data_IF_427714545038
#
_entry.id   IF_427714545038
#
_cell.length_a   1.000
_cell.length_b   1.000
_cell.length_c   1.000
_cell.angle_alpha   90.00
_cell.angle_beta   90.00
_cell.angle_gamma   90.00
#
_symmetry.space_group_name_H-M   'P 1'
#
loop_
_entity.id
_entity.type
_entity.pdbx_description
1 polymer ?
#
# COMPACT_ATOMS: atom_id res chain seq x y z
N UNK A 1 -14.68 -15.99 -6.16
CA UNK A 1 -15.23 -15.23 -4.71
C UNK A 1 -14.88 -14.67 -4.08
N UNK A 2 -15.29 -13.10 -4.21
CA UNK A 2 -14.96 -11.63 -4.05
C UNK A 2 -15.03 -12.21 -2.00
N UNK A 3 -14.02 -12.25 -1.20
CA UNK A 3 -14.40 -12.21 -0.06
C UNK A 3 -13.56 -10.80 0.76
N UNK A 4 -13.31 -11.54 2.17
CA UNK A 4 -12.13 -10.50 3.19
C UNK A 4 -10.95 -11.75 3.14
N UNK A 5 -10.27 -11.48 3.24
CA UNK A 5 -8.78 -12.34 3.43
C UNK A 5 -8.49 -11.32 5.03
N UNK A 6 -8.23 -12.11 5.39
CA UNK A 6 -7.20 -12.22 6.83
C UNK A 6 -6.03 -12.67 6.78
N UNK A 7 -5.06 -12.14 6.97
CA UNK A 7 -3.48 -12.13 6.46
C UNK A 7 -2.87 -12.09 7.87
N UNK A 8 -1.90 -13.25 8.40
CA UNK A 8 -1.17 -12.85 9.32
C UNK A 8 0.00 -13.00 8.90
N UNK A 9 1.07 -11.96 9.12
CA UNK A 9 2.18 -11.81 9.06
C UNK A 9 2.79 -11.84 10.42
N UNK A 10 3.96 -12.76 10.35
CA UNK A 10 4.47 -13.27 11.34
C UNK A 10 6.18 -13.20 11.59
N UNK A 11 6.80 -12.64 12.80
CA UNK A 11 8.19 -12.81 12.92
C UNK A 11 8.38 -13.09 14.23
N UNK A 12 9.50 -13.21 14.51
CA UNK A 12 10.31 -13.91 15.94
C UNK A 12 9.19 -13.69 16.94
N UNK A 13 9.10 -12.44 17.35
CA UNK A 13 8.46 -11.97 18.51
C UNK A 13 6.95 -11.44 18.54
N UNK A 14 6.49 -11.43 16.90
CA UNK A 14 5.20 -11.02 16.98
C UNK A 14 4.42 -11.35 15.86
N UNK A 15 3.13 -11.42 16.06
CA UNK A 15 1.66 -11.59 15.01
C UNK A 15 1.31 -10.63 14.71
N UNK A 16 1.34 -10.02 13.44
CA UNK A 16 0.00 -9.02 13.51
C UNK A 16 -1.23 -9.15 12.30
N UNK A 17 -2.34 -9.19 12.73
CA UNK A 17 -3.41 -9.54 11.93
C UNK A 17 -3.79 -8.33 10.43
N UNK A 18 -4.00 -8.52 9.68
CA UNK A 18 -4.56 -7.32 8.62
C UNK A 18 -5.42 -8.25 7.89
N UNK A 19 -6.52 -7.08 8.12
CA UNK A 19 -7.87 -7.82 7.25
C UNK A 19 -8.66 -6.80 6.01
N UNK A 20 -7.99 -7.69 5.06
CA UNK A 20 -8.34 -6.65 3.97
C UNK A 20 -9.90 -6.23 3.56
N UNK A 21 -10.04 -5.09 2.41
CA UNK A 21 -11.18 -4.84 2.35
C UNK A 21 -12.17 -5.86 1.12
N UNK A 22 -13.22 -6.12 1.00
CA UNK A 22 -13.83 -6.96 0.56
C UNK A 22 -14.09 -7.12 -1.16
N UNK A 23 -13.56 -8.08 -1.55
CA UNK A 23 -13.08 -7.97 -3.16
C UNK A 23 -11.94 -7.92 -3.08
N UNK A 24 -10.56 -7.57 -2.46
CA UNK A 24 -9.46 -6.69 -3.05
C UNK A 24 -8.86 -8.47 -3.72
N UNK A 25 -7.63 -7.55 -4.14
CA UNK A 25 -6.80 -8.81 -5.19
C UNK A 25 -5.53 -8.96 -4.12
N UNK A 26 -4.90 -9.96 -3.57
CA UNK A 26 -4.36 -10.10 -2.99
C UNK A 26 -2.82 -9.80 -3.82
N UNK A 27 -1.58 -9.09 -3.14
CA UNK A 27 -0.29 -9.31 -3.88
C UNK A 27 0.64 -10.13 -3.21
N UNK A 28 0.18 -11.14 -2.39
CA UNK A 28 1.33 -12.00 -1.53
C UNK A 28 0.20 -13.28 -1.37
N UNK A 29 0.95 -14.41 -1.22
CA UNK A 29 0.55 -16.01 -1.01
C UNK A 29 1.46 -16.29 0.53
N UNK A 30 0.58 -17.41 0.99
CA UNK A 30 1.33 -18.58 2.17
C UNK A 30 2.47 -18.52 2.35
N UNK A 31 3.38 -17.97 2.45
CA UNK A 31 5.03 -18.44 2.95
C UNK A 31 5.46 -17.31 2.07
N UNK A 32 5.33 -16.01 1.84
CA UNK A 32 6.00 -15.21 1.42
C UNK A 32 6.59 -14.32 2.12
N UNK A 33 8.33 -13.87 1.93
CA UNK A 33 8.90 -13.08 3.04
C UNK A 33 8.60 -11.57 2.92
N UNK A 34 8.12 -10.62 3.48
CA UNK A 34 7.58 -9.22 3.28
C UNK A 34 8.10 -8.63 3.94
N UNK A 35 8.56 -7.07 3.64
CA UNK A 35 9.32 -6.48 4.59
C UNK A 35 8.27 -4.76 5.34
N UNK A 36 8.62 -4.72 6.22
CA UNK A 36 7.56 -3.45 7.14
C UNK A 36 7.44 -2.22 6.05
N UNK A 37 6.27 -2.37 5.52
CA UNK A 37 5.73 -1.04 4.10
C UNK A 37 5.14 -1.64 3.13
N UNK A 38 5.61 -3.37 2.39
CA UNK A 38 4.98 -3.90 1.63
C UNK A 38 3.74 -3.99 1.72
N UNK A 39 3.04 -3.89 0.21
CA UNK A 39 1.42 -3.95 -0.31
C UNK A 39 0.76 -5.43 0.17
N UNK A 40 -0.18 -5.36 0.56
CA UNK A 40 -0.20 -6.56 0.81
C UNK A 40 -1.44 -6.77 -0.14
N UNK A 41 -2.25 -5.98 -0.32
CA UNK A 41 -3.40 -6.11 -1.45
C UNK A 41 -3.08 -5.10 -2.70
N UNK A 42 -3.68 -5.32 -4.09
CA UNK A 42 -3.73 -4.46 -5.06
C UNK A 42 -4.59 -3.22 -4.71
N UNK A 43 -4.50 -1.84 -5.18
CA UNK A 43 -5.36 -0.64 -5.00
C UNK A 43 -4.64 0.07 -3.86
N UNK A 44 -5.64 1.15 -3.15
CA UNK A 44 -4.99 1.98 -2.31
C UNK A 44 -4.69 1.55 -0.38
N UNK A 45 -2.93 1.98 -0.40
CA UNK A 45 -2.95 1.88 0.83
C UNK A 45 -3.36 2.96 1.53
N UNK A 46 -3.55 2.84 3.03
CA UNK A 46 -3.88 3.41 3.65
C UNK A 46 -3.15 4.57 4.12
N UNK A 47 -2.79 5.66 4.14
CA UNK A 47 -1.92 6.30 4.81
C UNK A 47 -1.39 6.54 6.05
N UNK A 48 -2.43 6.45 7.18
CA UNK A 48 -2.44 5.87 8.64
C UNK A 48 -1.70 4.60 8.59
N UNK A 49 -2.37 3.39 7.98
CA UNK A 49 -1.61 2.07 8.21
C UNK A 49 0.08 2.23 7.89
N UNK A 50 0.30 2.67 6.53
CA UNK A 50 2.04 2.67 6.22
C UNK A 50 2.34 3.71 7.21
N UNK A 51 1.85 5.53 7.24
CA UNK A 51 2.56 5.66 8.91
C UNK A 51 2.85 4.76 9.88
N UNK A 52 2.01 3.79 10.41
CA UNK A 52 2.60 2.97 11.62
C UNK A 52 3.29 1.82 11.33
N UNK A 53 4.03 1.37 10.24
CA UNK A 53 4.86 0.53 9.94
C UNK A 53 6.08 1.11 9.15
N UNK A 54 6.31 2.25 8.69
CA UNK A 54 7.34 3.25 8.07
C UNK A 54 7.87 4.45 8.87
N UNK A 55 7.90 5.27 7.58
CA UNK A 55 8.15 6.93 8.45
C UNK A 55 7.52 7.66 7.58
N UNK A 56 7.28 9.61 8.13
CA UNK A 56 6.44 10.04 7.37
C UNK A 56 7.06 10.86 5.87
N UNK A 57 8.22 10.49 5.38
CA UNK A 57 8.79 11.01 4.57
C UNK A 57 8.38 9.99 3.56
N UNK A 58 8.34 8.50 3.66
CA UNK A 58 7.97 7.53 2.84
C UNK A 58 6.18 7.48 2.29
N UNK A 59 5.41 7.80 3.59
CA UNK A 59 4.15 8.28 3.37
C UNK A 59 3.90 9.42 2.32
N UNK A 60 4.72 10.78 2.84
CA UNK A 60 4.65 11.82 1.53
C UNK A 60 4.82 11.58 0.15
N UNK A 61 6.08 10.71 -0.37
CA UNK A 61 6.32 10.30 -1.56
C UNK A 61 5.13 8.92 -1.80
N UNK A 62 4.64 8.58 -0.76
CA UNK A 62 3.53 7.63 -1.74
C UNK A 62 2.03 8.46 -2.30
N UNK A 63 2.06 9.56 -1.23
CA UNK A 63 0.75 10.23 -1.33
C UNK A 63 0.77 11.28 -2.82
N UNK A 64 2.25 11.51 -3.29
CA UNK A 64 2.21 12.35 -3.79
C UNK A 64 2.68 11.04 -4.98
N UNK A 65 2.87 10.15 -5.22
CA UNK A 65 2.92 9.15 -6.36
C UNK A 65 1.75 8.97 -6.41
N UNK A 66 0.62 8.23 -5.71
CA UNK A 66 -0.55 8.03 -6.12
C UNK A 66 -1.33 9.47 -6.88
N UNK A 67 -1.49 10.73 -6.02
CA UNK A 67 -1.86 11.81 -6.62
C UNK A 67 -1.47 12.20 -8.06
N UNK A 68 -0.23 12.23 -8.21
CA UNK A 68 0.37 12.08 -10.03
C UNK A 68 -0.20 11.20 -10.52
N UNK A 69 -0.14 9.81 -10.07
CA UNK A 69 -0.96 8.47 -11.01
C UNK A 69 -2.76 8.94 -11.26
N UNK A 70 -3.46 9.81 -10.33
CA UNK A 70 -4.37 10.19 -10.84
C UNK A 70 -4.34 11.01 -12.12
N UNK A 71 -3.43 12.27 -11.74
CA UNK A 71 -3.62 12.97 -13.30
C UNK A 71 -2.93 12.51 -14.38
N UNK A 72 -1.97 11.37 -14.18
CA UNK A 72 -1.88 10.97 -15.66
C UNK A 72 -2.98 9.70 -16.01
N UNK A 73 -3.55 9.39 -15.22
CA UNK A 73 -4.48 8.67 -15.53
C UNK A 73 -5.93 9.15 -16.34
N UNK A 74 -6.20 10.27 -16.16
CA UNK A 74 -6.83 11.73 -17.25
C UNK A 74 -6.55 12.29 -17.96
N UNK A 75 -5.15 11.64 -18.40
CA UNK A 75 -4.80 12.15 -20.04
C UNK A 75 -3.93 13.91 -20.07
N UNK A 76 -3.44 14.16 -18.70
CA UNK A 76 -2.75 15.28 -18.39
C UNK A 76 -1.53 14.81 -17.70
N UNK A 77 -0.28 15.21 -18.99
CA UNK A 77 0.75 14.94 -18.74
C UNK A 77 1.64 15.95 -17.87
N UNK A 78 1.85 15.71 -16.77
CA UNK A 78 2.02 16.26 -15.89
C UNK A 78 3.81 16.26 -16.38
N UNK A 79 4.44 17.47 -16.85
CA UNK A 79 5.52 17.92 -17.13
C UNK A 79 6.28 18.29 -15.98
N UNK A 80 7.17 17.66 -15.85
CA UNK A 80 7.80 17.97 -14.40
C UNK A 80 8.50 18.99 -13.81
N UNK A 81 8.07 20.26 -14.42
CA UNK A 81 8.03 21.79 -14.35
C UNK A 81 7.51 22.84 -12.97
N UNK A 82 6.36 21.86 -12.62
CA UNK A 82 5.51 22.80 -11.54
C UNK A 82 5.36 22.23 -10.11
N UNK A 83 6.71 21.58 -9.59
CA UNK A 83 6.68 21.06 -7.90
C UNK A 83 7.92 21.94 -7.51
N UNK A 84 8.15 23.26 -7.14
CA UNK A 84 9.07 23.96 -6.11
C UNK A 84 8.26 24.49 -5.43
#
# INVERSE_FOLDING_TARGET
>A
AGGKFKVYVKNDTETREHVTLYGAKLRVEKGDKIEAGDRITEGSVSPKELLAVTDPNTVQQYILKEVQKVYRSQGVDISDKHVE
#
